data_IF_308294537230
#
_entry.id   IF_308294537230
#
_cell.length_a   1.000
_cell.length_b   1.000
_cell.length_c   1.000
_cell.angle_alpha   90.00
_cell.angle_beta   90.00
_cell.angle_gamma   90.00
#
_symmetry.space_group_name_H-M   'P 1'
#
loop_
_entity.id
_entity.type
_entity.pdbx_description
1 polymer ?
#
# COMPACT_ATOMS: atom_id res chain seq x y z
N UNK A 1 -4.20 -5.75 -6.67
CA UNK A 1 -4.66 -6.62 -7.96
C UNK A 1 -4.19 -7.85 -7.49
N UNK A 2 -3.04 -8.04 -7.35
CA UNK A 2 -1.66 -9.15 -7.33
C UNK A 2 -2.44 -10.05 -6.53
N UNK A 3 -2.75 -9.55 -5.07
CA UNK A 3 -2.74 -10.41 -4.38
C UNK A 3 -4.77 -11.17 -4.61
N UNK A 4 -5.53 -10.22 -5.28
CA UNK A 4 -6.57 -11.04 -5.49
C UNK A 4 -6.72 -11.45 -7.15
N UNK A 5 -5.56 -11.50 -8.02
CA UNK A 5 -6.02 -11.99 -9.17
C UNK A 5 -6.57 -10.88 -10.07
N UNK A 6 -6.57 -9.70 -9.63
CA UNK A 6 -7.73 -9.00 -10.89
C UNK A 6 -6.98 -8.06 -11.68
N UNK A 7 -7.16 -7.77 -12.95
CA UNK A 7 -6.75 -7.10 -13.86
C UNK A 7 -6.97 -5.63 -13.27
N UNK A 8 -8.00 -5.19 -13.16
CA UNK A 8 -8.59 -3.55 -12.31
C UNK A 8 -8.94 -3.88 -11.47
N UNK A 9 -9.81 -2.53 -11.21
CA UNK A 9 -10.22 -1.92 -10.18
C UNK A 9 -10.90 -0.66 -10.42
N UNK A 10 -11.89 -0.83 -9.07
CA UNK A 10 -12.86 0.82 -9.42
C UNK A 10 -12.31 1.15 -8.26
N UNK A 11 -11.84 2.35 -8.08
CA UNK A 11 -11.16 3.34 -6.99
C UNK A 11 -11.90 4.53 -6.50
N UNK A 12 -12.95 4.17 -5.80
CA UNK A 12 -14.04 5.36 -5.63
C UNK A 12 -13.06 6.02 -4.35
N UNK A 13 -13.47 7.34 -4.82
CA UNK A 13 -12.79 8.39 -3.12
C UNK A 13 -14.15 9.20 -3.00
N UNK A 14 -14.87 9.63 -1.98
CA UNK A 14 -15.67 10.58 -1.42
C UNK A 14 -15.00 11.85 -0.21
N UNK A 15 -15.46 12.51 -0.22
CA UNK A 15 -14.79 13.70 0.40
C UNK A 15 -16.46 14.93 0.76
N UNK A 16 -16.80 15.67 1.51
CA UNK A 16 -17.85 16.38 1.54
C UNK A 16 -18.41 17.39 0.44
N UNK A 17 -17.23 17.20 -0.56
CA UNK A 17 -17.10 18.14 -1.36
C UNK A 17 -18.00 17.95 -2.48
N UNK A 18 -18.00 16.25 -2.98
CA UNK A 18 -18.11 15.86 -3.57
C UNK A 18 -17.51 14.03 -3.42
N UNK A 19 -17.68 13.41 -4.54
CA UNK A 19 -16.68 12.10 -5.21
C UNK A 19 -16.29 11.45 -6.29
N UNK A 20 -15.37 10.88 -6.62
CA UNK A 20 -15.02 10.70 -7.92
C UNK A 20 -14.80 8.96 -7.87
N UNK A 21 -14.88 8.34 -9.50
CA UNK A 21 -14.63 6.68 -9.58
C UNK A 21 -13.81 6.94 -10.51
N UNK A 22 -12.52 6.19 -10.17
CA UNK A 22 -11.05 5.68 -11.24
C UNK A 22 -11.24 4.36 -11.61
N UNK A 23 -11.44 4.14 -12.73
CA UNK A 23 -10.19 2.90 -12.98
C UNK A 23 -9.33 2.81 -12.89
N UNK A 24 -8.12 1.43 -12.25
CA UNK A 24 -7.36 1.50 -12.26
C UNK A 24 -6.69 0.39 -12.95
N UNK A 25 -5.59 -0.22 -13.94
CA UNK A 25 -5.13 -1.29 -14.27
C UNK A 25 -4.14 -1.54 -13.71
N UNK A 26 -3.83 -2.97 -13.98
CA UNK A 26 -2.91 -3.64 -13.11
C UNK A 26 -1.95 -3.52 -13.86
N UNK A 27 -0.52 -3.06 -12.70
CA UNK A 27 0.80 -2.17 -13.36
C UNK A 27 1.92 -3.17 -12.70
N UNK A 28 2.66 -4.50 -13.51
CA UNK A 28 3.29 -5.18 -12.85
C UNK A 28 4.30 -4.57 -12.62
N UNK A 29 4.86 -3.77 -13.29
CA UNK A 29 6.10 -2.83 -12.66
C UNK A 29 6.29 -2.16 -11.60
N UNK A 30 5.07 -1.40 -11.24
CA UNK A 30 4.71 -0.94 -9.89
C UNK A 30 4.63 -1.99 -9.08
N UNK A 31 3.71 -2.86 -9.06
CA UNK A 31 4.04 -4.27 -8.18
C UNK A 31 5.33 -4.93 -8.11
N UNK A 32 6.21 -4.80 -8.83
CA UNK A 32 7.51 -5.36 -8.61
C UNK A 32 8.42 -4.48 -7.14
N UNK A 33 8.09 -3.21 -7.80
CA UNK A 33 8.42 -2.27 -6.55
C UNK A 33 8.37 -2.34 -5.44
N UNK A 34 6.68 -2.47 -5.18
CA UNK A 34 6.26 -2.57 -3.94
C UNK A 34 6.49 -4.11 -3.46
N UNK A 35 7.16 -5.05 -4.28
CA UNK A 35 7.39 -6.18 -3.59
C UNK A 35 8.56 -6.32 -3.13
N UNK A 36 9.56 -5.36 -3.48
CA UNK A 36 10.90 -5.89 -3.18
C UNK A 36 10.22 -4.57 -0.95
N UNK A 37 10.09 -3.44 -0.98
CA UNK A 37 9.71 -2.88 0.11
C UNK A 37 9.18 -4.00 1.17
N UNK A 38 8.12 -4.52 0.73
CA UNK A 38 7.15 -5.33 1.66
C UNK A 38 8.15 -6.96 2.09
N UNK A 39 8.97 -7.16 1.28
CA UNK A 39 9.67 -8.32 1.30
C UNK A 39 10.47 -8.31 2.15
N UNK A 40 11.17 -7.06 2.10
CA UNK A 40 11.95 -6.37 3.04
C UNK A 40 11.39 -6.08 4.46
N UNK A 41 10.76 -5.56 4.59
CA UNK A 41 9.54 -5.30 5.44
C UNK A 41 9.40 -6.67 6.67
N UNK A 42 9.07 -7.82 5.69
CA UNK A 42 8.85 -9.63 6.16
C UNK A 42 9.63 -9.84 6.58
N UNK A 43 10.52 -10.12 5.96
CA UNK A 43 11.98 -10.70 5.99
C UNK A 43 12.87 -10.27 7.29
N UNK A 44 12.87 -8.91 7.27
CA UNK A 44 13.72 -8.28 8.06
C UNK A 44 13.13 -8.01 9.42
N UNK A 45 11.95 -7.74 9.41
CA UNK A 45 11.24 -7.28 10.47
C UNK A 45 10.19 -8.15 10.99
N UNK A 46 9.44 -8.56 10.54
CA UNK A 46 8.22 -9.73 10.57
C UNK A 46 8.57 -10.92 11.25
N UNK A 47 9.20 -11.91 10.27
CA UNK A 47 10.03 -12.79 10.68
C UNK A 47 10.78 -13.03 12.02
N UNK A 48 11.60 -12.24 11.57
CA UNK A 48 12.41 -12.31 13.39
C UNK A 48 11.89 -12.44 14.43
N UNK A 49 11.01 -11.14 14.44
CA UNK A 49 10.08 -10.69 15.47
C UNK A 49 9.28 -12.01 16.27
N UNK A 50 8.62 -12.57 14.82
CA UNK A 50 7.81 -13.70 15.26
C UNK A 50 8.52 -14.95 15.78
N UNK A 51 9.81 -15.26 15.50
CA UNK A 51 10.53 -16.36 15.76
C UNK A 51 11.36 -16.08 17.14
N UNK A 52 11.44 -14.76 17.58
CA UNK A 52 11.75 -14.45 18.79
C UNK A 52 10.25 -14.62 19.60
N UNK A 53 9.47 -14.20 19.27
CA UNK A 53 8.11 -14.35 20.59
C UNK A 53 7.52 -15.86 20.90
N UNK A 54 8.14 -16.86 18.98
CA UNK A 54 7.79 -18.02 19.63
C UNK A 54 8.74 -19.06 20.69
N UNK A 55 9.72 -18.40 20.56
CA UNK A 55 11.02 -19.19 21.21
C UNK A 55 11.42 -18.46 23.19
N UNK A 56 10.37 -17.23 23.28
CA UNK A 56 11.18 -16.90 24.31
C UNK A 56 9.47 -16.34 25.19
N UNK A 57 9.85 -17.06 26.66
CA UNK A 57 8.61 -16.23 27.43
C UNK A 57 8.73 -14.67 27.69
N UNK A 58 8.10 -14.16 26.65
CA UNK A 58 8.40 -12.66 26.50
C UNK A 58 7.02 -12.10 27.38
N UNK A 59 7.32 -11.81 28.45
CA UNK A 59 6.37 -10.79 29.13
C UNK A 59 5.84 -9.67 28.94
N UNK A 60 7.11 -8.82 27.56
CA UNK A 60 6.46 -7.16 27.39
C UNK A 60 6.91 -7.48 25.97
N UNK A 61 6.09 -7.56 25.10
CA UNK A 61 6.71 -7.76 23.26
C UNK A 61 7.29 -6.30 22.74
N UNK A 62 6.47 -5.42 23.52
CA UNK A 62 6.97 -4.12 22.50
C UNK A 62 8.41 -3.59 22.98
N UNK A 63 8.38 -4.04 24.13
CA UNK A 63 10.11 -3.57 24.84
C UNK A 63 10.84 -4.83 24.16
N UNK A 64 10.67 -5.89 24.19
CA UNK A 64 11.89 -6.81 23.99
C UNK A 64 11.52 -7.20 22.22
N UNK A 65 10.68 -6.65 21.44
CA UNK A 65 10.72 -6.93 19.96
C UNK A 65 11.06 -5.29 19.25
N UNK A 66 11.41 -4.33 20.07
CA UNK A 66 11.53 -2.98 19.51
C UNK A 66 12.95 -2.90 18.27
N UNK A 67 13.71 -3.62 18.63
CA UNK A 67 15.03 -4.24 17.91
C UNK A 67 14.22 -4.55 16.13
N UNK A 68 13.52 -5.01 16.18
CA UNK A 68 12.75 -5.16 14.85
C UNK A 68 11.73 -4.30 14.74
N UNK A 69 11.14 -3.38 15.23
CA UNK A 69 10.51 -2.52 14.54
C UNK A 69 11.45 -1.62 13.55
N UNK A 70 10.43 -1.79 12.58
CA UNK A 70 10.81 -1.39 10.91
C UNK A 70 10.64 0.27 11.33
N UNK A 71 11.67 1.45 10.00
CA UNK A 71 11.96 2.24 10.21
C UNK A 71 10.32 2.64 9.50
N UNK A 72 9.90 4.10 10.15
CA UNK A 72 8.66 4.70 9.11
C UNK A 72 8.42 4.91 7.99
N UNK A 73 9.84 4.86 7.18
CA UNK A 73 9.93 4.97 5.61
C UNK A 73 11.13 4.39 5.08
N UNK A 74 10.29 3.38 3.99
CA UNK A 74 11.84 2.66 3.25
C UNK A 74 12.85 3.60 2.67
N UNK A 75 13.29 2.94 2.12
CA UNK A 75 14.56 3.39 1.77
C UNK A 75 13.87 4.02 -0.15
N UNK A 76 13.18 2.87 -0.36
CA UNK A 76 12.36 3.08 -1.40
C UNK A 76 10.79 3.67 -1.42
N UNK A 77 10.77 4.68 -0.38
CA UNK A 77 9.88 5.48 -0.52
C UNK A 77 9.58 6.27 -1.47
N UNK A 78 10.28 7.31 -1.45
CA UNK A 78 9.81 8.39 -2.57
C UNK A 78 9.65 7.49 -4.27
N UNK A 79 10.10 6.64 -4.52
CA UNK A 79 10.44 5.71 -5.77
C UNK A 79 8.91 5.18 -5.63
N UNK A 80 7.96 4.67 -4.74
CA UNK A 80 6.81 4.02 -4.54
C UNK A 80 6.13 5.26 -4.84
N UNK A 81 6.29 6.69 -3.96
CA UNK A 81 5.23 7.75 -4.01
C UNK A 81 4.87 8.22 -5.56
N UNK A 82 6.47 7.99 -6.16
CA UNK A 82 6.51 8.81 -7.83
C UNK A 82 5.90 7.80 -8.83
N UNK A 83 5.96 6.38 -8.33
CA UNK A 83 4.84 5.84 -9.12
C UNK A 83 4.11 5.07 -9.11
N UNK A 84 3.09 5.26 -7.99
CA UNK A 84 2.16 5.73 -7.75
C UNK A 84 1.54 6.58 -8.29
N UNK A 85 1.91 7.83 -8.59
CA UNK A 85 1.41 8.96 -8.88
C UNK A 85 1.32 8.47 -10.55
N UNK A 86 2.68 8.36 -10.94
CA UNK A 86 2.53 7.29 -12.63
C UNK A 86 0.72 6.47 -12.99
N UNK A 87 0.76 5.58 -12.13
CA UNK A 87 -0.25 4.49 -12.01
C UNK A 87 -1.35 5.50 -11.56
N UNK A 88 -1.48 6.42 -11.11
CA UNK A 88 -2.87 7.63 -10.97
C UNK A 88 -3.14 8.10 -12.36
N UNK A 89 -2.02 8.63 -12.83
CA UNK A 89 -2.45 9.70 -13.75
C UNK A 89 -2.41 8.59 -15.63
N UNK A 90 -1.88 7.38 -15.32
CA UNK A 90 -2.97 6.48 -16.16
C UNK A 90 -4.28 6.32 -16.37
N UNK A 91 -4.67 6.23 -15.25
CA UNK A 91 -5.82 6.21 -14.68
C UNK A 91 -6.85 6.58 -15.55
N UNK A 92 -7.95 5.80 -15.58
CA UNK A 92 -9.44 6.21 -16.18
C UNK A 92 -10.79 6.89 -15.45
N UNK A 93 -10.72 8.49 -15.32
CA UNK A 93 -11.85 9.37 -14.04
C UNK A 93 -13.31 8.44 -15.44
N UNK A 94 -13.72 7.48 -14.23
CA UNK A 94 -15.30 6.94 -15.23
C UNK A 94 -16.41 7.92 -14.42
N UNK A 95 -16.20 8.65 -13.08
CA UNK A 95 -17.22 9.38 -12.94
C UNK A 95 -16.92 10.92 -11.83
N UNK A 96 -16.99 11.84 -11.54
CA UNK A 96 -16.99 12.87 -10.71
C UNK A 96 -18.04 13.21 -10.39
N UNK A 97 -18.22 13.90 -9.27
CA UNK A 97 -19.40 14.22 -8.82
C UNK A 97 -18.76 15.66 -7.65
N UNK A 98 -19.34 16.89 -7.98
CA UNK A 98 -19.24 17.77 -7.24
C UNK A 98 -20.36 18.60 -6.70
N UNK A 99 -20.69 19.28 -5.70
CA UNK A 99 -21.39 19.58 -4.66
C UNK A 99 -22.69 19.24 -5.34
N UNK A 100 -22.98 17.31 -5.39
CA UNK A 100 -24.07 17.20 -5.76
C UNK A 100 -24.83 16.79 -7.05
N UNK A 101 -23.69 17.31 -7.79
CA UNK A 101 -23.74 17.38 -9.08
C UNK A 101 -22.69 16.89 -10.27
N UNK A 102 -23.24 15.11 -10.93
CA UNK A 102 -22.76 14.44 -12.04
C UNK A 102 -21.31 14.92 -12.91
N UNK A 103 -20.40 15.31 -12.89
CA UNK A 103 -19.98 15.68 -14.73
C UNK A 103 -19.76 14.60 -15.26
N UNK A 104 -20.01 14.88 -16.73
CA UNK A 104 -19.91 14.22 -17.95
C UNK A 104 -18.34 14.37 -18.63
#
# INVERSE_FOLDING_TARGET
>A
MEILDRDWMDFYVWTTKGSSLFRLYRDEEYWELLKIALSDFWWKHVQPAKELYKRSEIKNPLVKLRSYKSEPQHELFRSIIYESRRVLDNSVLLMCEVDGKLQN
#
